data_IF_752934598833
#
_entry.id   IF_752934598833
#
_cell.length_a   1.000
_cell.length_b   1.000
_cell.length_c   1.000
_cell.angle_alpha   90.00
_cell.angle_beta   90.00
_cell.angle_gamma   90.00
#
_symmetry.space_group_name_H-M   'P 1'
#
loop_
_entity.id
_entity.type
_entity.pdbx_description
1 polymer ?
#
# COMPACT_ATOMS: atom_id res chain seq x y z
N UNK A 1 -4.90 -9.28 -4.15
CA UNK A 1 -3.51 -9.20 -3.66
C UNK A 1 -2.56 -10.56 -3.83
N UNK A 2 -2.77 -11.41 -4.47
CA UNK A 2 -2.11 -12.70 -4.70
C UNK A 2 -1.01 -12.61 -5.87
N UNK A 3 -1.20 -11.64 -6.18
CA UNK A 3 -0.34 -11.46 -7.95
C UNK A 3 1.16 -11.56 -7.82
N UNK A 4 2.42 -11.81 -8.63
CA UNK A 4 3.52 -12.29 -8.13
C UNK A 4 4.67 -10.92 -8.15
N UNK A 5 3.89 -9.74 -8.64
CA UNK A 5 4.73 -8.60 -8.87
C UNK A 5 5.40 -8.08 -7.75
N UNK A 6 4.72 -8.17 -6.12
CA UNK A 6 5.18 -7.74 -4.91
C UNK A 6 6.13 -9.08 -4.34
N UNK A 7 5.60 -9.59 -3.88
CA UNK A 7 6.55 -10.87 -3.77
C UNK A 7 7.89 -11.76 -4.59
N UNK A 8 8.02 -11.40 -5.57
CA UNK A 8 8.55 -11.67 -6.39
C UNK A 8 10.17 -10.48 -6.19
N UNK A 9 9.40 -9.24 -6.35
CA UNK A 9 10.73 -7.93 -6.01
C UNK A 9 11.21 -8.43 -4.43
N UNK A 10 10.16 -8.05 -3.87
CA UNK A 10 10.52 -8.02 -2.44
C UNK A 10 11.53 -9.01 -2.09
N UNK A 11 11.28 -10.63 -2.81
CA UNK A 11 12.53 -11.50 -2.55
C UNK A 11 13.87 -10.93 -2.55
N UNK A 12 14.09 -10.27 -3.91
CA UNK A 12 15.42 -10.17 -4.67
C UNK A 12 16.03 -9.05 -3.92
N UNK A 13 15.67 -7.95 -2.70
CA UNK A 13 15.80 -7.66 -1.95
C UNK A 13 16.35 -8.15 -0.08
N UNK A 14 15.37 -9.50 0.08
CA UNK A 14 15.67 -10.26 1.14
C UNK A 14 14.46 -9.12 2.48
N UNK A 15 13.68 -8.92 1.61
CA UNK A 15 12.49 -8.71 2.21
C UNK A 15 11.64 -9.47 2.40
N UNK A 16 11.28 -10.07 3.71
CA UNK A 16 9.95 -10.64 3.74
C UNK A 16 8.66 -10.49 3.43
N UNK A 17 7.57 -10.74 3.25
CA UNK A 17 6.31 -10.22 2.62
C UNK A 17 5.24 -10.95 3.64
N UNK A 18 4.23 -10.41 3.95
CA UNK A 18 2.85 -10.88 4.16
C UNK A 18 1.74 -10.52 3.36
N UNK A 19 0.76 -10.97 3.75
CA UNK A 19 -0.41 -10.45 2.93
C UNK A 19 -1.88 -10.67 3.86
N UNK A 20 -2.93 -10.66 3.81
CA UNK A 20 -3.98 -10.39 4.91
C UNK A 20 -4.11 -12.18 4.85
N UNK A 21 -5.51 -12.38 5.29
CA UNK A 21 -5.83 -14.00 5.18
C UNK A 21 -6.91 -13.74 4.14
N UNK A 22 -7.50 -14.58 3.82
CA UNK A 22 -8.68 -14.84 2.67
C UNK A 22 -9.88 -14.05 2.89
N UNK A 23 -10.73 -13.89 3.80
CA UNK A 23 -11.89 -13.33 4.28
C UNK A 23 -11.22 -11.71 4.36
N UNK A 24 -10.04 -11.22 4.61
CA UNK A 24 -10.03 -9.86 4.60
C UNK A 24 -9.34 -9.26 3.48
N UNK A 25 -8.98 -10.22 2.39
CA UNK A 25 -8.96 -9.54 1.08
C UNK A 25 -10.35 -9.55 0.39
N UNK A 26 -10.62 -10.55 0.45
CA UNK A 26 -12.52 -10.26 -0.17
C UNK A 26 -12.88 -9.21 0.54
N UNK A 27 -13.14 -8.84 2.07
CA UNK A 27 -13.87 -7.63 2.19
C UNK A 27 -13.16 -6.21 1.81
N UNK A 28 -11.89 -6.39 1.89
CA UNK A 28 -10.80 -5.55 1.28
C UNK A 28 -10.70 -5.11 -0.01
N UNK A 29 -11.38 -5.84 -0.89
CA UNK A 29 -11.49 -6.15 -2.54
C UNK A 29 -13.03 -5.46 -2.51
N UNK A 30 -13.70 -5.95 -1.86
CA UNK A 30 -15.43 -5.32 -1.47
C UNK A 30 -15.35 -3.72 -1.23
N UNK A 31 -14.99 -3.72 -0.68
CA UNK A 31 -14.45 -2.04 0.11
C UNK A 31 -14.06 -0.98 -1.49
N UNK A 32 -12.62 -1.78 -1.68
CA UNK A 32 -12.37 -0.88 -2.90
C UNK A 32 -13.02 -0.59 -4.27
N UNK A 33 -13.73 -1.81 -4.13
CA UNK A 33 -14.68 -1.86 -5.66
C UNK A 33 -15.48 -1.08 -5.76
N UNK A 34 -16.80 -1.09 -4.42
CA UNK A 34 -18.18 -0.65 -4.09
C UNK A 34 -17.88 0.43 -3.62
N UNK A 35 -16.70 0.99 -2.89
CA UNK A 35 -16.78 2.11 -2.39
C UNK A 35 -15.93 2.88 -2.60
N UNK A 36 -14.40 2.80 -2.41
CA UNK A 36 -13.31 4.20 -3.22
C UNK A 36 -13.22 4.07 -4.39
N UNK A 37 -13.42 2.97 -5.24
CA UNK A 37 -13.53 3.67 -7.04
C UNK A 37 -14.54 4.27 -7.10
N UNK A 38 -15.92 4.16 -6.53
CA UNK A 38 -16.62 5.40 -6.19
C UNK A 38 -16.74 6.44 -5.61
N UNK A 39 -15.48 6.67 -5.18
CA UNK A 39 -15.24 7.87 -4.25
C UNK A 39 -16.42 8.09 -2.56
N UNK A 40 -16.77 6.57 -1.95
CA UNK A 40 -17.04 6.70 -1.23
C UNK A 40 -16.19 6.66 0.03
N UNK A 41 -15.94 6.88 1.10
CA UNK A 41 -15.40 6.99 2.49
C UNK A 41 -15.88 6.93 3.31
N UNK A 42 -15.85 5.64 4.28
CA UNK A 42 -16.55 5.10 4.95
C UNK A 42 -15.68 5.32 6.03
N UNK A 43 -16.08 6.03 7.53
CA UNK A 43 -15.28 5.54 8.70
C UNK A 43 -15.04 4.20 9.07
N UNK A 44 -16.13 3.12 8.99
CA UNK A 44 -16.25 2.12 9.04
C UNK A 44 -14.80 1.13 8.74
N UNK A 45 -15.23 1.52 6.99
CA UNK A 45 -14.06 0.69 6.14
C UNK A 45 -12.54 1.37 6.25
N UNK A 46 -12.26 2.85 7.19
CA UNK A 46 -11.23 3.11 7.30
C UNK A 46 -10.41 2.26 8.88
N UNK A 47 -11.48 2.07 9.69
CA UNK A 47 -11.41 1.12 10.75
C UNK A 47 -11.26 0.36 10.76
N UNK A 48 -11.81 -0.97 9.82
CA UNK A 48 -11.18 -2.25 8.95
C UNK A 48 -9.99 -2.24 8.30
N UNK A 49 -9.35 -1.15 7.63
CA UNK A 49 -8.24 -1.72 7.28
C UNK A 49 -7.44 -0.87 8.18
N UNK A 50 -7.41 -0.59 9.35
CA UNK A 50 -6.11 -0.13 10.59
C UNK A 50 -6.20 -1.59 11.22
N UNK A 51 -7.38 -2.30 11.34
CA UNK A 51 -7.72 -3.55 11.99
C UNK A 51 -6.74 -4.50 11.44
N UNK A 52 -7.37 -4.78 10.09
CA UNK A 52 -6.26 -5.53 9.57
C UNK A 52 -5.16 -5.23 9.86
N UNK A 53 -4.10 -4.08 9.29
CA UNK A 53 -3.08 -3.72 9.39
C UNK A 53 -2.42 -3.76 10.94
N UNK A 54 -3.39 -3.39 11.79
CA UNK A 54 -2.93 -4.45 12.83
C UNK A 54 -2.38 -5.65 13.36
N UNK A 55 -3.28 -6.37 12.87
CA UNK A 55 -2.98 -7.85 12.47
C UNK A 55 -1.59 -7.97 11.84
N UNK A 56 -1.62 -7.36 10.75
CA UNK A 56 -0.23 -7.90 10.29
C UNK A 56 1.13 -7.29 10.79
N UNK A 57 1.03 -6.23 11.67
CA UNK A 57 1.99 -5.44 12.63
C UNK A 57 2.48 -6.31 13.82
N UNK A 58 0.98 -7.40 14.39
CA UNK A 58 1.12 -8.43 15.55
C UNK A 58 2.06 -9.89 14.74
N UNK A 59 1.76 -9.46 13.56
CA UNK A 59 2.53 -10.85 12.95
C UNK A 59 4.17 -10.88 12.58
N UNK A 60 4.55 -9.40 13.18
CA UNK A 60 5.59 -8.66 12.54
C UNK A 60 6.36 -7.71 11.86
N UNK A 61 5.34 -7.63 11.31
CA UNK A 61 5.58 -6.37 9.82
C UNK A 61 5.74 -5.24 10.25
N UNK A 62 7.14 -4.47 9.80
CA UNK A 62 7.41 -3.28 10.28
C UNK A 62 7.20 -2.08 9.39
N UNK A 63 5.85 -2.42 8.53
CA UNK A 63 5.51 -1.36 7.19
C UNK A 63 4.17 -1.50 6.63
N UNK A 64 3.74 -1.14 6.20
CA UNK A 64 2.68 -1.54 4.67
C UNK A 64 2.85 -1.38 4.05
N UNK A 65 2.34 -2.15 2.17
CA UNK A 65 2.22 -1.30 0.75
C UNK A 65 0.85 -0.80 1.15
N UNK A 66 0.43 0.41 0.15
CA UNK A 66 -1.12 0.80 -0.03
C UNK A 66 -0.51 0.35 -1.42
N UNK A 67 -0.80 -1.33 -1.79
CA UNK A 67 -0.48 -1.15 -3.33
C UNK A 67 -1.70 -0.82 -4.39
N UNK A 68 -2.94 -0.49 -4.04
CA UNK A 68 -3.80 0.21 -4.74
C UNK A 68 -3.87 2.07 -4.27
N UNK A 69 -4.30 2.53 -5.66
CA UNK A 69 -4.54 4.01 -5.84
C UNK A 69 -5.06 4.50 -4.97
N UNK A 70 -6.35 4.10 -4.67
CA UNK A 70 -7.59 4.49 -4.08
C UNK A 70 -7.30 4.13 -2.35
N UNK A 71 -6.65 3.35 -1.82
CA UNK A 71 -5.81 3.00 -0.77
C UNK A 71 -5.65 4.25 0.64
N UNK A 72 -4.57 5.10 -0.62
CA UNK A 72 -4.03 5.92 0.48
C UNK A 72 -5.18 7.15 0.54
N UNK A 73 -6.03 7.04 -0.07
CA UNK A 73 -7.06 8.15 0.04
C UNK A 73 -7.46 7.88 1.46
N UNK A 74 -7.95 6.73 1.94
CA UNK A 74 -8.78 6.67 3.02
C UNK A 74 -8.11 5.83 3.98
N UNK A 75 -6.95 5.22 3.85
CA UNK A 75 -5.71 5.34 5.60
C UNK A 75 -4.91 6.65 5.32
N UNK A 76 -4.69 7.03 6.62
CA UNK A 76 -3.91 7.95 6.93
C UNK A 76 -2.99 7.83 7.93
N UNK A 77 -1.83 8.26 7.24
CA UNK A 77 -0.51 8.15 8.26
C UNK A 77 -0.66 8.19 9.51
N UNK A 78 -1.15 9.26 9.74
CA UNK A 78 -1.11 9.74 11.53
C UNK A 78 -2.43 9.15 12.43
N UNK A 79 -2.97 7.97 11.93
CA UNK A 79 -3.63 6.45 12.65
C UNK A 79 -3.13 5.58 12.05
N UNK A 80 -2.71 4.87 11.09
CA UNK A 80 -2.25 3.83 10.76
C UNK A 80 -1.43 3.32 11.97
N UNK A 81 -1.63 1.66 12.02
CA UNK A 81 -0.77 1.30 12.78
C UNK A 81 0.85 0.94 12.33
N UNK A 82 1.35 1.12 11.13
CA UNK A 82 2.27 0.66 10.27
C UNK A 82 2.58 1.67 9.75
N UNK A 83 3.70 2.15 9.64
CA UNK A 83 4.48 3.13 8.53
C UNK A 83 3.89 2.56 7.23
N UNK A 84 3.08 3.94 6.50
CA UNK A 84 2.64 3.51 4.92
C UNK A 84 3.99 3.63 4.03
N UNK A 85 3.85 3.25 2.95
CA UNK A 85 4.55 3.05 1.72
C UNK A 85 3.52 2.80 0.66
N UNK A 86 3.03 4.08 0.34
CA UNK A 86 2.54 4.40 -0.77
C UNK A 86 3.19 4.33 -1.76
N UNK A 87 3.07 3.22 -2.63
CA UNK A 87 3.31 2.75 -4.01
C UNK A 87 3.17 3.66 -4.96
N UNK A 88 2.11 4.59 -5.24
CA UNK A 88 2.22 5.52 -6.65
C UNK A 88 2.84 6.93 -5.90
N UNK A 89 2.98 7.15 -4.73
CA UNK A 89 4.02 8.63 -4.56
C UNK A 89 5.21 7.86 -4.37
N UNK A 90 5.75 6.35 -4.28
CA UNK A 90 6.99 6.07 -4.16
C UNK A 90 7.58 6.12 -5.50
N UNK A 91 6.62 5.52 -6.30
CA UNK A 91 6.87 5.65 -7.85
C UNK A 91 6.64 7.06 -8.44
N UNK A 92 6.04 7.34 -8.14
CA UNK A 92 6.17 8.75 -9.06
C UNK A 92 7.64 9.43 -8.40
N UNK A 93 8.04 9.93 -7.40
CA UNK A 93 9.12 10.01 -6.87
C UNK A 93 10.50 9.45 -7.29
N UNK A 94 10.41 8.28 -7.91
CA UNK A 94 11.87 7.30 -8.54
C UNK A 94 11.92 8.01 -9.75
N UNK A 95 10.52 8.32 -10.63
CA UNK A 95 10.12 8.61 -12.06
C UNK A 95 10.65 9.73 -11.72
N UNK A 96 9.99 10.80 -11.13
CA UNK A 96 11.13 12.43 -11.15
C UNK A 96 12.43 12.37 -11.25
N UNK A 97 12.38 12.14 -10.16
CA UNK A 97 14.39 11.67 -9.85
C UNK A 97 15.25 11.23 -11.25
N UNK A 98 14.69 10.15 -11.57
CA UNK A 98 15.17 9.60 -13.04
C UNK A 98 15.07 10.31 -14.02
N UNK A 99 13.67 11.40 -14.09
CA UNK A 99 14.06 12.57 -15.33
C UNK A 99 15.05 13.33 -15.15
N UNK A 100 15.15 13.75 -13.79
CA UNK A 100 16.19 14.75 -13.49
C UNK A 100 17.44 14.68 -13.69
N UNK A 101 18.19 12.97 -14.25
CA UNK A 101 19.41 12.68 -14.26
C UNK A 101 19.84 12.74 -15.23
N UNK A 102 19.02 13.12 -16.55
CA UNK A 102 19.30 13.44 -17.89
C UNK A 102 19.70 15.04 -18.18
N UNK A 103 19.21 15.68 -16.87
CA UNK A 103 19.23 17.30 -17.34
C UNK A 103 20.40 17.67 -16.71
N UNK A 104 21.47 16.61 -16.32
CA UNK A 104 22.75 17.12 -15.58
C UNK A 104 24.50 16.79 -16.29
N UNK A 105 24.00 16.83 -17.42
CA UNK A 105 25.31 16.67 -18.60
C UNK A 105 25.33 17.91 -19.69
N UNK A 106 24.87 19.04 -18.82
CA UNK A 106 25.31 20.48 -19.95
C UNK A 106 26.24 21.10 -19.18
N UNK A 107 27.25 20.79 -19.05
CA UNK A 107 28.60 21.81 -18.47
C UNK A 107 29.55 20.98 -19.24
#
# INVERSE_FOLDING_TARGET
>A
MTGPVYPEILKKYDISCHIPDEDDRDRIDTIIFRELVNGIFLEGSRQYFNEVIQRLKDRGCDAVILGCTEIPLLVHPGDCPLPILDSTRLLARAALKEAMRGGRNSE
#
